data_IF_456144728395
#
_entry.id   IF_456144728395
#
_cell.length_a   1.000
_cell.length_b   1.000
_cell.length_c   1.000
_cell.angle_alpha   90.00
_cell.angle_beta   90.00
_cell.angle_gamma   90.00
#
_symmetry.space_group_name_H-M   'P 1'
#
loop_
_entity.id
_entity.type
_entity.pdbx_description
1 polymer ?
#
# COMPACT_ATOMS: atom_id res chain seq x y z
N UNK A 1 -20.68 -3.43 1.05
CA UNK A 1 -19.45 -4.45 0.87
C UNK A 1 -18.71 -4.15 2.23
N UNK A 2 -18.26 -5.88 2.38
CA UNK A 2 -16.71 -5.85 3.48
C UNK A 2 -15.95 -5.78 2.99
N UNK A 3 -14.98 -4.84 2.74
CA UNK A 3 -13.33 -4.44 2.03
C UNK A 3 -12.44 -4.76 2.83
N UNK A 4 -11.43 -5.74 2.65
CA UNK A 4 -10.15 -5.18 3.38
C UNK A 4 -8.78 -4.69 2.62
N UNK A 5 -8.26 -3.65 2.97
CA UNK A 5 -7.73 -3.08 1.98
C UNK A 5 -6.15 -3.38 2.64
N UNK A 6 -5.35 -3.49 2.14
CA UNK A 6 -3.53 -3.67 3.00
C UNK A 6 -3.30 -3.97 4.13
N UNK A 7 -4.59 -5.13 4.61
CA UNK A 7 -4.14 -5.65 6.16
C UNK A 7 -2.96 -6.56 6.05
N UNK A 8 -1.96 -6.17 6.91
CA UNK A 8 -0.95 -6.69 6.95
C UNK A 8 -0.43 -7.85 8.64
N UNK A 9 -0.04 -8.66 8.19
CA UNK A 9 0.14 -9.39 9.80
C UNK A 9 1.42 -9.81 9.96
N UNK A 10 2.22 -9.27 8.88
CA UNK A 10 3.93 -9.46 9.14
C UNK A 10 4.22 -8.45 10.49
N UNK A 11 5.57 -8.89 10.33
CA UNK A 11 6.46 -8.10 11.94
C UNK A 11 7.17 -7.64 10.62
N UNK A 12 7.91 -6.68 11.90
CA UNK A 12 9.82 -6.50 11.59
C UNK A 12 10.87 -7.00 12.08
N UNK A 13 11.99 -6.51 12.17
CA UNK A 13 12.82 -7.02 12.54
C UNK A 13 12.69 -7.64 14.05
N UNK A 14 13.33 -9.06 13.68
CA UNK A 14 13.23 -10.20 14.98
C UNK A 14 14.64 -10.73 15.70
N UNK A 15 15.62 -10.22 15.05
CA UNK A 15 17.37 -10.60 15.79
C UNK A 15 17.83 -9.57 15.67
N UNK A 16 18.81 -9.21 15.81
CA UNK A 16 20.37 -8.34 15.58
C UNK A 16 21.55 -9.55 14.94
N UNK A 17 21.32 -10.58 14.40
CA UNK A 17 22.14 -11.55 14.02
C UNK A 17 23.07 -11.25 12.82
N UNK A 18 21.93 -10.83 12.00
CA UNK A 18 22.08 -10.28 10.53
C UNK A 18 22.54 -8.72 10.95
N UNK A 19 23.69 -8.29 10.58
CA UNK A 19 23.83 -6.57 10.78
C UNK A 19 23.72 -5.99 9.70
N UNK A 20 23.70 -6.67 8.39
CA UNK A 20 23.55 -5.97 7.23
C UNK A 20 22.76 -6.35 6.34
N UNK A 21 21.93 -5.01 5.71
CA UNK A 21 20.87 -5.03 5.02
C UNK A 21 21.27 -5.86 3.81
N UNK A 22 19.68 -6.31 2.88
CA UNK A 22 19.71 -7.02 2.27
C UNK A 22 20.51 -6.52 0.81
N UNK A 23 21.49 -7.12 -0.17
CA UNK A 23 21.58 -6.46 -1.10
C UNK A 23 20.54 -5.78 -2.40
N UNK A 24 20.32 -4.97 -2.46
CA UNK A 24 18.95 -4.29 -3.70
C UNK A 24 18.01 -3.83 -3.22
N UNK A 25 17.77 -3.61 -1.41
CA UNK A 25 16.66 -3.23 -1.24
C UNK A 25 16.69 -2.12 -1.09
N UNK A 26 15.73 -1.11 -1.28
CA UNK A 26 15.27 0.08 -1.65
C UNK A 26 15.40 1.43 -1.28
N UNK A 27 15.79 0.88 0.53
CA UNK A 27 17.10 1.71 1.16
C UNK A 27 18.08 1.67 0.80
N UNK A 28 18.78 0.82 0.47
CA UNK A 28 20.33 0.97 -0.04
C UNK A 28 20.51 1.70 -1.89
N UNK A 29 19.30 1.39 -2.34
CA UNK A 29 19.47 2.19 -3.45
C UNK A 29 18.81 3.55 -3.26
N UNK A 30 18.38 3.70 -2.41
CA UNK A 30 17.84 5.59 -2.03
C UNK A 30 19.09 6.22 -1.14
N UNK A 31 19.94 5.38 -0.42
CA UNK A 31 21.03 6.31 0.47
C UNK A 31 22.28 5.76 0.70
N UNK A 32 22.94 4.80 -0.33
CA UNK A 32 23.64 4.06 -0.10
C UNK A 32 24.50 3.14 1.23
N UNK A 33 23.28 3.51 1.93
CA UNK A 33 23.17 2.49 3.41
C UNK A 33 23.30 0.76 3.29
N UNK A 34 23.91 0.44 4.37
CA UNK A 34 24.81 -1.41 4.71
C UNK A 34 24.21 -2.05 5.43
N UNK A 35 23.82 -0.93 6.62
CA UNK A 35 23.88 -1.56 7.88
C UNK A 35 22.55 -1.77 7.48
N UNK A 36 22.09 -3.09 8.59
CA UNK A 36 20.20 -3.52 8.96
C UNK A 36 19.72 -1.97 9.07
N UNK A 37 18.43 -1.85 8.93
CA UNK A 37 17.30 -1.35 9.41
C UNK A 37 17.11 -1.54 10.55
N UNK A 38 16.73 -0.46 11.68
CA UNK A 38 15.96 -1.07 12.70
C UNK A 38 14.89 -1.09 12.95
N UNK A 39 13.77 -1.43 11.87
CA UNK A 39 12.46 -1.53 11.92
C UNK A 39 11.66 -2.16 12.59
N UNK A 40 11.37 -2.41 13.72
CA UNK A 40 10.56 -2.76 14.76
C UNK A 40 8.81 -2.38 14.72
N UNK A 41 8.45 -3.47 14.67
CA UNK A 41 6.78 -3.24 14.76
C UNK A 41 6.44 -2.40 16.08
N UNK A 42 5.89 -1.57 16.03
CA UNK A 42 5.09 -1.27 17.59
C UNK A 42 3.70 -0.97 17.80
N UNK A 43 3.16 -1.64 17.25
CA UNK A 43 1.52 -1.24 16.82
C UNK A 43 1.09 -2.94 17.25
N UNK A 44 -0.10 -3.69 18.20
CA UNK A 44 -0.36 -4.68 18.73
C UNK A 44 -0.95 -5.30 16.88
N UNK A 45 -0.97 -6.99 17.33
CA UNK A 45 -2.45 -6.96 15.99
C UNK A 45 -3.78 -7.42 16.78
N UNK A 46 -4.55 -6.54 16.16
CA UNK A 46 -5.86 -5.72 16.51
C UNK A 46 -6.93 -6.53 16.03
N UNK A 47 -6.69 -7.57 15.15
CA UNK A 47 -6.98 -8.13 13.93
C UNK A 47 -6.87 -9.86 13.34
N UNK A 48 -7.34 -10.82 13.88
CA UNK A 48 -6.81 -12.45 13.70
C UNK A 48 -7.37 -12.63 12.19
N UNK A 49 -6.71 -12.60 10.94
CA UNK A 49 -6.82 -12.46 9.63
C UNK A 49 -7.63 -14.21 9.67
N UNK A 50 -7.32 -15.07 10.55
CA UNK A 50 -8.40 -16.90 10.58
C UNK A 50 -9.41 -16.33 11.36
N UNK A 51 -9.53 -15.44 11.99
CA UNK A 51 -11.49 -15.26 12.13
C UNK A 51 -12.26 -14.52 11.33
N UNK A 52 -11.56 -14.02 10.23
CA UNK A 52 -11.84 -13.52 9.33
C UNK A 52 -13.50 -15.07 8.82
N UNK A 53 -14.83 -14.60 8.12
CA UNK A 53 -16.11 -15.06 7.50
C UNK A 53 -16.90 -14.10 6.94
N UNK A 54 -17.02 -12.94 6.77
CA UNK A 54 -17.55 -12.34 6.19
C UNK A 54 -16.88 -10.75 5.48
N UNK A 55 -16.51 -11.22 4.27
CA UNK A 55 -15.50 -10.23 3.57
C UNK A 55 -16.37 -10.60 1.92
N UNK A 56 -16.01 -9.03 1.36
CA UNK A 56 -16.61 -9.30 -0.09
C UNK A 56 -15.12 -8.91 -1.10
N UNK A 57 -14.20 -8.36 -0.69
CA UNK A 57 -13.06 -8.59 -1.65
C UNK A 57 -11.62 -8.22 -0.67
N UNK A 58 -10.67 -8.76 -1.00
CA UNK A 58 -9.03 -8.64 -0.80
C UNK A 58 -8.68 -7.23 -1.29
N UNK A 59 -7.78 -5.96 -1.29
CA UNK A 59 -7.30 -5.18 -1.80
C UNK A 59 -5.53 -5.11 -1.43
N UNK A 60 -4.69 -4.85 -2.32
CA UNK A 60 -3.46 -4.42 -1.86
C UNK A 60 -3.11 -3.25 -2.78
N UNK A 61 -3.00 -1.71 -2.63
CA UNK A 61 -2.60 -0.65 -3.45
C UNK A 61 -1.13 -0.79 -3.53
N UNK A 62 -0.16 -1.88 -3.17
CA UNK A 62 1.41 -2.05 -3.92
C UNK A 62 1.51 -3.46 -3.39
N UNK A 63 3.06 -3.25 -3.73
CA UNK A 63 3.92 -4.68 -3.52
C UNK A 63 5.12 -5.04 -2.64
N UNK A 64 4.41 -3.82 -1.45
CA UNK A 64 5.81 -3.91 -0.56
C UNK A 64 4.79 -4.58 0.56
N UNK A 65 6.05 -5.17 1.27
CA UNK A 65 5.98 -6.44 1.91
C UNK A 65 4.95 -5.98 3.32
N UNK A 66 4.91 -5.01 4.10
CA UNK A 66 3.72 -4.27 4.50
C UNK A 66 2.44 -3.68 4.15
N UNK A 67 2.16 -3.93 2.24
CA UNK A 67 0.65 -3.48 2.72
C UNK A 67 0.07 -5.00 1.62
N UNK A 68 0.54 -5.80 1.81
CA UNK A 68 0.11 -7.41 1.04
C UNK A 68 0.43 -8.57 1.93
N UNK A 69 -0.29 -9.36 2.29
CA UNK A 69 -0.17 -10.60 3.01
C UNK A 69 -0.34 -11.98 3.02
N UNK A 70 0.77 -13.12 3.28
CA UNK A 70 0.01 -14.34 2.70
C UNK A 70 -0.42 -14.95 3.62
N UNK A 71 -1.05 -14.56 4.88
CA UNK A 71 -1.84 -15.00 5.79
C UNK A 71 -2.85 -14.97 5.74
N UNK A 72 -2.91 -13.36 5.00
CA UNK A 72 -4.66 -13.02 5.39
C UNK A 72 -5.18 -13.77 4.08
N UNK A 73 -4.27 -13.83 3.06
CA UNK A 73 -4.29 -14.62 1.54
C UNK A 73 -4.61 -15.93 2.04
N UNK A 74 -4.01 -16.53 2.81
CA UNK A 74 -4.54 -18.16 3.24
C UNK A 74 -5.75 -18.11 4.12
N UNK A 75 -5.98 -17.32 4.82
CA UNK A 75 -7.10 -17.19 5.56
C UNK A 75 -8.69 -16.79 5.02
N UNK A 76 -8.56 -15.91 4.18
CA UNK A 76 -9.71 -16.00 2.95
C UNK A 76 -9.69 -16.61 2.43
N UNK A 77 -8.80 -17.60 1.98
CA UNK A 77 -9.28 -19.11 0.52
C UNK A 77 -9.45 -19.93 1.66
N UNK A 78 -9.11 -19.98 3.21
CA UNK A 78 -9.58 -21.16 3.83
C UNK A 78 -11.18 -21.18 4.23
N UNK A 79 -11.26 -20.06 4.47
CA UNK A 79 -12.51 -19.51 5.70
C UNK A 79 -13.54 -18.70 4.80
N UNK A 80 -13.37 -18.22 3.81
CA UNK A 80 -14.56 -17.48 3.01
C UNK A 80 -14.91 -17.98 2.18
N UNK A 81 -16.35 -17.30 0.71
CA UNK A 81 -16.40 -18.12 -0.31
C UNK A 81 -15.65 -17.75 -1.33
N UNK A 82 -15.71 -19.04 -2.44
CA UNK A 82 -14.33 -18.99 -3.36
C UNK A 82 -14.63 -17.55 -4.65
N UNK A 83 -15.64 -16.97 -4.42
CA UNK A 83 -15.85 -15.71 -5.55
C UNK A 83 -15.57 -14.65 -4.38
N UNK A 84 -14.57 -14.19 -3.43
CA UNK A 84 -13.97 -13.23 -2.83
C UNK A 84 -12.78 -12.51 -3.59
N UNK A 85 -13.09 -11.37 -4.66
CA UNK A 85 -11.51 -11.30 -5.27
C UNK A 85 -10.32 -10.82 -4.81
N UNK A 86 -9.37 -11.11 -5.02
CA UNK A 86 -7.92 -10.21 -4.73
C UNK A 86 -7.31 -9.43 -5.74
N UNK A 87 -7.65 -8.45 -5.63
CA UNK A 87 -7.74 -7.16 -6.33
C UNK A 87 -6.41 -5.71 -5.85
N UNK A 88 -5.61 -5.54 -6.93
CA UNK A 88 -4.47 -5.59 -6.44
C UNK A 88 -4.05 -4.75 -8.06
N UNK A 89 -2.66 -3.96 -8.22
CA UNK A 89 -1.89 -3.66 -9.08
C UNK A 89 -1.48 -5.40 -10.13
N UNK A 90 -0.84 -5.00 -11.01
CA UNK A 90 -0.17 -6.52 -11.53
C UNK A 90 0.71 -7.33 -10.82
N UNK A 91 1.28 -6.73 -10.11
CA UNK A 91 2.49 -7.51 -9.36
C UNK A 91 1.97 -8.12 -7.97
N UNK A 92 1.35 -6.92 -7.39
CA UNK A 92 0.29 -7.51 -6.32
C UNK A 92 -0.35 -9.06 -6.78
N UNK A 93 -1.16 -8.91 -7.87
CA UNK A 93 -1.51 -10.42 -8.22
C UNK A 93 -0.68 -11.40 -8.82
N UNK A 94 0.35 -10.93 -9.11
CA UNK A 94 1.98 -11.71 -9.25
C UNK A 94 2.32 -12.37 -8.09
N UNK A 95 1.92 -12.13 -6.95
CA UNK A 95 2.22 -12.24 -5.46
C UNK A 95 1.40 -13.31 -5.22
N UNK A 96 0.21 -12.71 -5.47
CA UNK A 96 -0.71 -13.81 -5.01
C UNK A 96 -0.75 -15.05 -5.30
N UNK A 97 -0.93 -14.81 -6.84
CA UNK A 97 -0.95 -16.30 -7.49
C UNK A 97 0.52 -16.73 -7.26
N UNK A 98 1.77 -16.43 -7.15
CA UNK A 98 3.02 -17.24 -6.45
C UNK A 98 2.33 -17.59 -5.29
N UNK A 99 2.02 -17.33 -4.33
CA UNK A 99 1.17 -17.70 -3.13
C UNK A 99 0.53 -18.76 -3.21
N UNK A 100 -0.23 -19.10 -4.63
CA UNK A 100 -1.49 -20.23 -4.64
C UNK A 100 -2.64 -19.77 -4.24
N UNK A 101 -2.73 -18.19 -4.37
CA UNK A 101 -4.22 -17.64 -4.73
C UNK A 101 -4.11 -17.84 -6.53
N UNK A 102 -5.86 -18.77 -6.57
CA UNK A 102 -5.58 -19.01 -8.28
C UNK A 102 -6.73 -17.80 -9.21
N UNK A 103 -5.67 -17.86 -10.25
CA UNK A 103 -5.97 -16.40 -11.30
C UNK A 103 -7.24 -15.95 -11.26
N UNK A 104 -8.47 -16.92 -11.33
CA UNK A 104 -9.85 -16.60 -11.44
C UNK A 104 -10.30 -16.17 -10.44
N UNK A 105 -9.83 -15.78 -9.27
CA UNK A 105 -10.05 -15.16 -7.65
C UNK A 105 -8.98 -13.34 -7.97
N UNK A 106 -8.31 -13.47 -9.01
CA UNK A 106 -7.53 -12.39 -9.21
C UNK A 106 -8.04 -10.74 -10.01
N UNK A 107 -8.06 -9.57 -9.75
CA UNK A 107 -8.31 -9.32 -10.57
C UNK A 107 -7.52 -7.71 -10.35
N UNK A 108 -6.44 -7.67 -11.74
CA UNK A 108 -5.64 -6.71 -11.82
C UNK A 108 -6.47 -5.25 -12.48
N UNK A 109 -5.97 -4.51 -11.22
CA UNK A 109 -6.17 -3.11 -11.69
C UNK A 109 -5.16 -1.99 -11.79
N UNK A 110 -5.17 -1.26 -12.88
CA UNK A 110 -4.28 -0.26 -13.24
C UNK A 110 -5.35 1.26 -13.36
N UNK A 111 -4.22 2.49 -13.17
CA UNK A 111 -5.59 3.88 -13.38
C UNK A 111 -5.98 3.77 -14.00
N UNK A 112 -7.34 4.27 -13.57
CA UNK A 112 -8.76 4.54 -14.76
C UNK A 112 -9.54 3.60 -14.89
N UNK A 113 -9.21 1.97 -14.17
CA UNK A 113 -10.28 1.04 -13.69
C UNK A 113 -11.37 1.05 -12.87
N UNK A 114 -12.44 0.33 -12.93
CA UNK A 114 -13.11 0.58 -12.21
C UNK A 114 -14.01 -0.58 -11.85
N UNK A 115 -13.89 -1.09 -10.39
CA UNK A 115 -14.82 -2.34 -10.17
C UNK A 115 -15.89 -2.09 -9.36
N UNK A 116 -17.08 -2.71 -9.31
CA UNK A 116 -17.82 -2.34 -7.99
C UNK A 116 -17.95 -4.06 -7.32
N UNK A 117 -17.88 -3.83 -6.11
CA UNK A 117 -18.50 -4.61 -5.17
C UNK A 117 -19.19 -4.57 -4.54
N UNK A 118 -20.60 -5.52 -4.63
CA UNK A 118 -22.01 -4.84 -4.50
C UNK A 118 -22.01 -3.90 -4.18
N UNK A 119 -22.49 -2.38 -3.30
CA UNK A 119 -22.63 -0.89 -3.14
C UNK A 119 -21.76 -0.53 -3.37
N UNK A 120 -20.49 -0.81 -3.24
CA UNK A 120 -19.24 -0.01 -3.43
C UNK A 120 -18.50 -0.06 -4.57
N UNK A 121 -18.61 1.50 -5.32
CA UNK A 121 -17.98 1.28 -6.92
C UNK A 121 -15.69 1.83 -6.20
N UNK A 122 -14.77 0.89 -6.71
CA UNK A 122 -13.85 1.05 -6.51
C UNK A 122 -13.07 1.41 -7.40
N UNK A 123 -12.71 2.95 -7.28
CA UNK A 123 -11.71 3.08 -8.54
C UNK A 123 -10.22 3.28 -8.35
N UNK A 124 -9.51 2.65 -9.09
CA UNK A 124 -8.11 2.62 -9.18
C UNK A 124 -7.63 3.81 -9.88
N UNK A 125 -6.14 4.62 -9.08
CA UNK A 125 -5.87 6.16 -9.71
C UNK A 125 -4.68 5.80 -9.37
N UNK A 126 -3.78 7.22 -10.20
CA UNK A 126 -2.68 7.31 -10.01
C UNK A 126 -1.79 6.97 -8.61
N UNK A 127 -0.79 5.97 -8.22
CA UNK A 127 -0.03 6.15 -6.99
C UNK A 127 0.96 7.15 -7.09
N UNK A 128 1.59 7.38 -6.52
CA UNK A 128 2.76 8.54 -6.11
C UNK A 128 3.84 7.50 -5.03
N UNK A 129 3.97 6.74 -4.68
CA UNK A 129 4.85 5.68 -3.71
C UNK A 129 6.35 5.46 -5.28
N UNK A 130 7.89 6.68 -4.53
CA UNK A 130 8.50 6.70 -5.46
C UNK A 130 9.52 5.98 -5.08
N UNK A 131 9.07 5.10 -4.10
CA UNK A 131 9.89 3.83 -3.02
C UNK A 131 9.50 2.68 -4.02
N UNK A 132 8.62 2.18 -4.85
CA UNK A 132 7.98 1.31 -5.37
C UNK A 132 8.57 1.26 -6.90
N UNK A 133 8.83 2.43 -7.40
CA UNK A 133 9.67 2.39 -8.45
C UNK A 133 11.01 2.30 -8.47
N UNK A 134 11.96 2.40 -6.98
CA UNK A 134 12.73 2.06 -7.35
C UNK A 134 13.30 0.59 -6.49
N UNK A 135 11.74 -0.38 -5.72
CA UNK A 135 11.87 -1.89 -5.19
C UNK A 135 11.92 -2.37 -6.64
N UNK A 136 13.03 -2.99 -7.11
CA UNK A 136 13.67 -3.79 -7.96
C UNK A 136 14.42 -5.46 -7.45
N UNK A 137 13.58 -6.25 -8.22
CA UNK A 137 14.35 -7.26 -8.25
C UNK A 137 16.40 -7.33 -7.79
N UNK A 138 16.87 -8.31 -7.06
CA UNK A 138 18.03 -7.74 -6.59
C UNK A 138 19.38 -7.60 -7.84
N UNK A 139 19.16 -8.06 -8.90
CA UNK A 139 19.85 -8.57 -9.91
C UNK A 139 19.75 -7.21 -11.02
N UNK A 140 18.27 -6.50 -10.73
CA UNK A 140 18.24 -4.99 -11.71
C UNK A 140 18.54 -4.22 -11.19
N UNK A 141 19.56 -2.80 -12.12
CA UNK A 141 19.88 -1.87 -11.66
C UNK A 141 19.11 -0.50 -12.01
N UNK A 142 18.68 0.27 -10.51
CA UNK A 142 18.20 1.36 -11.30
C UNK A 142 18.64 3.05 -11.85
N UNK A 143 20.00 2.96 -11.71
CA UNK A 143 20.79 3.75 -12.09
C UNK A 143 20.73 3.68 -13.82
N UNK A 144 21.19 5.00 -14.27
CA UNK A 144 20.78 5.48 -15.69
C UNK A 144 19.63 4.75 -16.75
N UNK A 145 18.03 4.18 -15.53
CA UNK A 145 16.61 3.73 -16.33
C UNK A 145 16.03 4.85 -15.42
N UNK A 146 15.23 5.12 -16.52
CA UNK A 146 13.73 6.10 -15.91
C UNK A 146 13.14 4.91 -15.10
N UNK A 147 12.68 5.77 -14.31
CA UNK A 147 11.97 4.73 -13.26
C UNK A 147 10.50 4.96 -14.02
N UNK A 148 9.89 4.26 -14.65
CA UNK A 148 8.55 3.45 -15.11
C UNK A 148 7.57 2.41 -14.43
N UNK A 149 6.73 2.53 -14.89
CA UNK A 149 5.82 1.29 -14.82
C UNK A 149 5.35 1.06 -13.01
N UNK A 150 4.97 2.52 -12.88
CA UNK A 150 3.98 3.41 -11.51
C UNK A 150 2.75 1.68 -11.75
N UNK A 151 1.75 1.88 -12.56
CA UNK A 151 0.70 1.66 -12.68
C UNK A 151 0.62 -0.01 -13.04
N UNK A 152 1.83 -0.75 -12.93
CA UNK A 152 2.35 -2.16 -12.68
C UNK A 152 2.32 -2.72 -11.68
N UNK A 153 2.67 -1.07 -10.06
CA UNK A 153 3.33 -1.79 -8.75
C UNK A 153 2.23 -1.52 -7.70
N UNK A 154 1.93 -0.06 -8.27
CA UNK A 154 0.99 0.45 -7.09
C UNK A 154 -0.20 1.41 -7.68
N UNK A 155 -1.08 1.45 -7.03
CA UNK A 155 -2.09 1.97 -7.62
C UNK A 155 -3.17 2.87 -5.89
N UNK A 156 -3.58 4.22 -6.06
CA UNK A 156 -4.34 4.56 -5.08
C UNK A 156 -5.82 4.03 -5.02
N UNK A 157 -6.71 3.85 -4.39
CA UNK A 157 -7.65 3.47 -4.60
C UNK A 157 -8.93 4.78 -3.86
N UNK A 158 -9.95 5.04 -4.99
CA UNK A 158 -11.25 5.89 -4.43
C UNK A 158 -12.17 5.04 -4.56
N UNK A 159 -12.60 4.67 -3.14
CA UNK A 159 -13.92 3.80 -2.56
C UNK A 159 -15.20 4.66 -2.75
N UNK A 160 -15.90 4.67 -3.68
CA UNK A 160 -17.63 5.04 -3.33
C UNK A 160 -18.83 4.59 -2.94
N UNK A 161 -19.33 5.14 -2.02
CA UNK A 161 -20.53 4.24 -1.10
C UNK A 161 -21.63 5.29 -1.31
N UNK A 162 -22.70 4.32 -0.81
CA UNK A 162 -23.72 5.60 -0.73
C UNK A 162 -23.76 6.07 0.25
N UNK A 163 -22.89 6.37 1.23
CA UNK A 163 -22.44 7.44 2.78
C UNK A 163 -21.64 8.71 2.61
N UNK A 164 -20.82 8.06 1.23
CA UNK A 164 -19.48 8.93 1.23
C UNK A 164 -18.22 8.31 0.84
N UNK A 165 -17.40 9.01 -0.17
CA UNK A 165 -16.44 8.85 -0.62
C UNK A 165 -15.02 8.57 0.63
N UNK A 166 -13.90 7.58 0.32
CA UNK A 166 -12.88 7.20 1.15
C UNK A 166 -11.87 7.35 -0.23
N UNK A 167 -10.66 7.90 0.01
CA UNK A 167 -9.57 7.95 -0.39
C UNK A 167 -8.38 7.28 -0.03
N UNK A 168 -7.73 6.01 -0.34
CA UNK A 168 -6.76 5.43 -0.11
C UNK A 168 -5.38 5.52 -0.59
N UNK A 169 -4.36 6.30 -0.05
CA UNK A 169 -3.10 6.19 -0.85
C UNK A 169 -1.98 5.60 -0.86
N UNK A 170 -2.63 3.95 -0.09
CA UNK A 170 -0.98 3.19 0.20
C UNK A 170 -0.28 4.43 1.17
N UNK A 171 1.04 4.09 0.48
CA UNK A 171 1.75 5.19 1.37
C UNK A 171 2.39 5.82 -0.17
N UNK A 172 1.74 5.91 -0.47
CA UNK A 172 2.00 7.23 -1.96
C UNK A 172 2.87 8.75 -1.50
N UNK A 173 4.15 9.20 -1.91
CA UNK A 173 4.27 10.30 -1.25
C UNK A 173 3.73 11.57 -1.81
N UNK A 174 4.22 12.47 -1.26
CA UNK A 174 3.74 13.70 -2.06
C UNK A 174 3.69 14.09 -3.66
N UNK A 175 2.45 14.19 -4.33
CA UNK A 175 2.70 14.84 -5.67
C UNK A 175 1.61 15.82 -5.99
N UNK A 176 1.89 16.88 -6.82
CA UNK A 176 1.14 17.89 -7.33
C UNK A 176 -0.15 17.27 -8.30
N UNK A 177 -0.13 15.43 -8.74
CA UNK A 177 -1.37 15.27 -9.27
C UNK A 177 -2.25 14.66 -8.44
N UNK A 178 -2.25 14.86 -7.09
CA UNK A 178 -3.04 14.82 -6.05
C UNK A 178 -4.10 15.75 -6.13
N UNK A 179 -3.79 16.98 -6.67
CA UNK A 179 -5.07 17.81 -7.37
C UNK A 179 -5.99 17.68 -8.68
N UNK A 180 -5.36 16.76 -9.38
CA UNK A 180 -6.02 15.85 -10.82
C UNK A 180 -7.40 15.09 -9.69
N UNK A 181 -6.58 14.48 -8.70
CA UNK A 181 -7.71 13.54 -8.51
C UNK A 181 -8.99 14.19 -7.29
N UNK A 182 -8.85 15.22 -6.62
CA UNK A 182 -9.05 15.45 -6.02
C UNK A 182 -10.62 16.89 -7.23
N UNK A 183 -9.90 17.01 -8.44
CA UNK A 183 -10.50 17.94 -9.11
C UNK A 183 -11.41 17.11 -9.91
N UNK A 184 -11.12 15.71 -10.27
CA UNK A 184 -12.30 15.07 -11.02
C UNK A 184 -13.04 14.34 -10.14
N UNK A 185 -13.16 14.03 -9.06
CA UNK A 185 -13.85 13.20 -7.64
C UNK A 185 -13.98 14.00 -6.14
N UNK A 186 -14.96 13.58 -6.03
CA UNK A 186 -15.56 13.68 -4.78
C UNK A 186 -15.13 13.12 -3.74
N UNK A 187 -14.03 13.80 -2.65
CA UNK A 187 -13.13 12.96 -1.61
C UNK A 187 -13.41 13.21 -0.62
N UNK A 188 -14.51 12.46 0.61
CA UNK A 188 -14.98 13.08 1.46
C UNK A 188 -13.80 12.75 2.57
N UNK A 189 -13.13 11.57 2.32
CA UNK A 189 -12.16 11.23 3.68
C UNK A 189 -11.15 10.63 2.47
N UNK A 190 -9.64 11.40 3.19
CA UNK A 190 -8.44 11.08 2.60
C UNK A 190 -7.46 10.52 3.87
N UNK A 191 -6.87 9.61 3.49
CA UNK A 191 -6.37 8.40 3.88
C UNK A 191 -4.40 8.84 3.66
N UNK A 192 -3.70 9.03 4.57
CA UNK A 192 -2.15 9.68 3.53
C UNK A 192 -1.35 9.11 4.64
N UNK A 193 -0.40 8.02 4.43
CA UNK A 193 0.61 7.77 5.18
C UNK A 193 1.59 9.01 5.69
N UNK A 194 2.14 8.75 6.90
CA UNK A 194 2.68 10.03 7.76
C UNK A 194 4.00 8.85 8.15
N UNK A 195 5.42 9.76 8.61
CA UNK A 195 5.54 9.07 9.35
C UNK A 195 6.95 9.98 9.52
N UNK A 196 7.95 9.98 10.44
CA UNK A 196 8.92 10.62 11.04
C UNK A 196 10.35 10.32 9.66
N UNK A 197 10.79 10.82 9.10
CA UNK A 197 11.60 10.47 7.80
C UNK A 197 12.94 10.07 8.79
N UNK A 198 14.18 9.71 9.02
CA UNK A 198 15.31 9.22 9.27
C UNK A 198 15.70 10.53 8.43
N UNK A 199 16.96 11.12 8.91
CA UNK A 199 18.12 11.90 8.46
C UNK A 199 18.79 11.44 6.73
N UNK A 200 18.65 11.68 6.18
CA UNK A 200 18.40 11.24 4.45
C UNK A 200 18.46 10.22 3.84
N UNK A 201 16.34 10.09 4.33
CA UNK A 201 15.35 9.28 3.83
C UNK A 201 14.21 9.84 4.05
N UNK A 202 13.55 9.42 2.39
CA UNK A 202 12.36 10.11 2.40
C UNK A 202 11.51 8.85 1.73
N UNK A 203 10.78 8.45 2.80
CA UNK A 203 9.67 7.03 2.88
C UNK A 203 8.60 7.74 3.02
N UNK A 204 8.09 8.52 3.52
CA UNK A 204 6.50 9.31 4.10
C UNK A 204 6.48 10.49 4.04
N UNK A 205 5.44 10.87 3.53
CA UNK A 205 4.97 12.17 3.74
C UNK A 205 5.55 12.91 5.26
N UNK A 206 5.78 14.38 5.02
CA UNK A 206 5.72 15.33 6.05
C UNK A 206 4.29 15.54 6.35
N UNK A 207 4.09 15.87 7.59
CA UNK A 207 3.04 17.07 8.06
C UNK A 207 2.53 18.22 7.63
N UNK A 208 3.37 18.91 7.11
CA UNK A 208 3.11 20.00 5.43
C UNK A 208 2.86 19.19 4.40
N UNK A 209 2.87 17.85 4.54
CA UNK A 209 2.85 17.63 2.95
C UNK A 209 0.83 16.68 3.04
N UNK A 210 1.01 16.29 4.19
CA UNK A 210 -0.46 15.79 4.57
C UNK A 210 -1.42 16.27 4.49
N UNK A 211 -0.97 17.99 4.96
CA UNK A 211 -2.10 19.60 5.03
C UNK A 211 -2.09 19.27 3.46
N UNK A 212 -1.24 19.60 2.60
CA UNK A 212 -1.10 19.94 1.16
C UNK A 212 -1.87 18.49 0.13
N UNK A 213 -1.89 17.00 0.83
CA UNK A 213 -2.58 16.26 -0.01
C UNK A 213 -3.98 16.85 0.46
N UNK A 214 -4.42 16.93 1.51
CA UNK A 214 -5.65 17.28 2.10
C UNK A 214 -6.48 18.29 1.01
N UNK A 215 -5.80 19.47 0.94
CA UNK A 215 -6.08 20.87 0.29
C UNK A 215 -6.15 20.31 -1.48
N UNK A 216 -5.33 19.21 -2.16
CA UNK A 216 -4.93 19.04 -3.00
C UNK A 216 -6.44 18.26 -3.54
N UNK A 217 -6.18 17.00 -2.94
CA UNK A 217 -7.25 16.16 -3.14
C UNK A 217 -9.17 16.85 -2.60
N UNK A 218 -8.91 18.10 -2.26
CA UNK A 218 -10.61 18.82 -1.51
C UNK A 218 -11.45 17.98 -1.22
N UNK A 219 -10.24 17.19 0.23
CA UNK A 219 -10.83 16.38 0.71
C UNK A 219 -11.68 17.15 1.97
N UNK A 220 -12.76 16.48 2.77
CA UNK A 220 -13.57 17.11 4.27
C UNK A 220 -13.03 16.82 5.78
N UNK A 221 -12.33 15.56 5.12
CA UNK A 221 -11.40 15.10 6.53
C UNK A 221 -10.19 14.16 5.93
N UNK A 222 -8.77 14.40 6.54
CA UNK A 222 -7.81 14.43 6.68
C UNK A 222 -7.30 13.16 7.38
N UNK A 223 -6.69 11.93 7.58
CA UNK A 223 -6.54 11.14 8.70
C UNK A 223 -4.92 10.16 8.15
N UNK A 224 -3.94 10.80 8.68
CA UNK A 224 -2.67 10.16 8.75
C UNK A 224 -3.15 8.69 9.30
N UNK A 225 -2.17 7.32 8.38
CA UNK A 225 -1.92 6.63 9.25
C UNK A 225 -0.28 6.12 9.11
N UNK A 226 -0.07 5.01 9.00
CA UNK A 226 1.19 3.96 8.76
C UNK A 226 2.44 5.12 9.97
N UNK A 227 2.22 5.72 10.34
CA UNK A 227 3.00 6.53 11.42
C UNK A 227 2.99 5.51 12.42
N UNK A 228 1.99 4.84 13.04
CA UNK A 228 1.76 3.58 14.19
C UNK A 228 2.99 2.94 13.97
N UNK A 229 3.22 2.21 12.93
CA UNK A 229 3.70 0.88 12.87
C UNK A 229 4.98 0.27 13.25
N UNK A 230 6.20 1.46 12.79
CA UNK A 230 7.64 1.33 12.38
C UNK A 230 8.81 2.02 13.29
N UNK A 231 9.17 1.58 14.81
CA UNK A 231 10.02 2.35 15.62
C UNK A 231 11.04 3.52 14.74
N UNK A 232 10.91 3.16 13.95
CA UNK A 232 12.61 3.89 12.99
C UNK A 232 12.01 5.09 12.20
N UNK A 233 10.63 4.99 11.85
CA UNK A 233 9.81 5.95 11.36
C UNK A 233 8.26 6.76 12.24
N UNK A 234 8.75 5.84 13.38
CA UNK A 234 7.57 6.62 14.41
C UNK A 234 7.28 8.14 14.78
N UNK A 235 6.15 8.63 14.43
CA UNK A 235 5.74 10.07 14.39
C UNK A 235 4.63 10.31 15.58
#
# INVERSE_FOLDING_TARGET
>A
ANICVDFWCGTGKQSHGNPLMKTGHQMQRMAGVKKLQPNLRTTPFVLDPFAIRQIDAVLSTHDHNDHIDVNVAAAVMQNCAEDVPFIGPQTCVDLWMGWGVPKERCIVMKPGDVVKIKDVEIHALDAFDRTALITLPADQKAAGVLPDGMDQRAVNYLFKTPGGNLYHSGDSHYSNYYAKHGNEHQIDVALGSYGENPRGITDKMTSADILRMAESLNAKVVIPYHHDIWANVQA
#
